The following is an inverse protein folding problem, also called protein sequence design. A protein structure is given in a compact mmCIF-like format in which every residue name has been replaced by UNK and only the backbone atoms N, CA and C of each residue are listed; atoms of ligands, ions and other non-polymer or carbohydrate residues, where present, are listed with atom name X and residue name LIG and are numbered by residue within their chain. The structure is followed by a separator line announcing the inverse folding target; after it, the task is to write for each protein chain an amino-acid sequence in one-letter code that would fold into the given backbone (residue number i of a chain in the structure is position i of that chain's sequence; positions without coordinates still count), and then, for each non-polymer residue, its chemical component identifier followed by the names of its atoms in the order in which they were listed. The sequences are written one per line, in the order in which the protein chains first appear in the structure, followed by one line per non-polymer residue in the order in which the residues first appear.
data_IF_612543593031
#
_entry.id   IF_612543593031
#
_cell.length_a   1.000
_cell.length_b   1.000
_cell.length_c   1.000
_cell.angle_alpha   90.00
_cell.angle_beta   90.00
_cell.angle_gamma   90.00
#
_symmetry.space_group_name_H-M   'P 1'
#
loop_
_entity.id
_entity.type
_entity.pdbx_description
1 polymer ?
#
# COMPACT_ATOMS: atom_id res chain seq x y z
N UNK A 1 -17.75 -11.36 -10.27
CA UNK A 1 -17.37 -11.69 -9.47
C UNK A 1 -16.88 -12.90 -9.49
N UNK A 2 -15.53 -13.19 -9.07
CA UNK A 2 -14.73 -14.44 -9.32
C UNK A 2 -14.97 -15.47 -8.47
N UNK A 3 -14.71 -16.61 -9.04
CA UNK A 3 -14.43 -17.89 -8.44
C UNK A 3 -13.32 -18.39 -8.25
N UNK A 4 -12.74 -18.60 -7.28
CA UNK A 4 -11.01 -19.27 -7.31
C UNK A 4 -10.68 -19.95 -6.93
N UNK A 5 -10.20 -21.14 -6.88
CA UNK A 5 -9.91 -22.05 -6.56
C UNK A 5 -8.37 -22.71 -6.61
N UNK A 6 -7.73 -23.07 -5.40
CA UNK A 6 -6.10 -23.69 -5.16
C UNK A 6 -6.31 -24.75 -4.82
N UNK A 7 -5.25 -24.79 -5.02
CA UNK A 7 -4.80 -26.48 -3.90
C UNK A 7 -4.71 -26.19 -2.44
N UNK A 8 -3.69 -24.96 -2.53
CA UNK A 8 -3.16 -24.20 -0.88
C UNK A 8 -4.16 -23.16 -0.92
N UNK A 9 -4.37 -22.74 0.05
CA UNK A 9 -4.71 -21.09 0.60
C UNK A 9 -4.12 -20.42 0.03
N UNK A 10 -2.95 -20.65 -0.15
CA UNK A 10 -1.76 -19.65 -1.26
C UNK A 10 -2.32 -19.66 -2.46
N UNK A 11 -2.48 -20.77 -3.13
CA UNK A 11 -2.67 -20.46 -4.50
C UNK A 11 -4.26 -19.72 -5.08
N UNK A 12 -5.30 -20.17 -3.52
CA UNK A 12 -6.62 -19.76 -4.18
C UNK A 12 -6.50 -17.83 -3.89
N UNK A 13 -5.22 -17.44 -2.86
CA UNK A 13 -5.00 -16.19 -2.64
C UNK A 13 -4.46 -15.48 -3.59
N UNK A 14 -3.97 -16.37 -4.58
CA UNK A 14 -3.20 -15.69 -5.59
C UNK A 14 -3.71 -15.49 -7.05
N UNK A 15 -4.93 -15.99 -7.19
CA UNK A 15 -5.80 -15.90 -7.93
C UNK A 15 -6.92 -14.72 -7.85
N UNK A 16 -7.37 -14.75 -6.30
CA UNK A 16 -8.32 -13.83 -5.99
C UNK A 16 -7.51 -12.24 -6.77
N UNK A 17 -5.90 -12.38 -6.00
CA UNK A 17 -5.23 -11.10 -6.07
C UNK A 17 -5.12 -10.75 -7.47
N UNK A 18 -5.08 -11.61 -8.37
CA UNK A 18 -4.98 -11.59 -9.55
C UNK A 18 -6.55 -10.71 -10.20
N UNK A 19 -7.50 -11.36 -10.02
CA UNK A 19 -9.25 -11.03 -10.22
C UNK A 19 -9.29 -10.02 -9.82
N UNK A 20 -8.46 -9.61 -8.55
CA UNK A 20 -8.87 -8.10 -7.74
C UNK A 20 -8.23 -7.35 -8.56
N UNK A 21 -7.19 -7.08 -8.84
CA UNK A 21 -6.28 -6.39 -9.56
C UNK A 21 -6.48 -6.37 -10.66
N UNK A 22 -7.65 -6.81 -11.56
CA UNK A 22 -8.15 -7.10 -12.62
C UNK A 22 -9.44 -5.40 -12.70
N UNK A 23 -9.89 -6.18 -11.30
CA UNK A 23 -11.43 -4.84 -11.24
C UNK A 23 -10.44 -3.84 -10.97
N UNK A 24 -9.64 -3.58 -9.97
CA UNK A 24 -9.43 -2.27 -9.16
C UNK A 24 -7.73 -2.60 -8.76
N UNK A 25 -7.00 -2.20 -10.25
CA UNK A 25 -5.78 -2.39 -9.41
C UNK A 25 -5.45 -1.16 -8.76
N UNK A 26 -5.71 0.15 -9.00
CA UNK A 26 -5.36 1.49 -8.83
C UNK A 26 -5.54 1.48 -7.22
N UNK A 27 -6.28 1.42 -6.67
CA UNK A 27 -6.90 1.33 -5.22
C UNK A 27 -5.67 0.14 -4.57
N UNK A 28 -5.60 -0.93 -5.14
CA UNK A 28 -4.99 -1.62 -4.30
C UNK A 28 -3.41 -1.24 -4.27
N UNK A 29 -2.88 -0.69 -5.66
CA UNK A 29 -1.52 -0.12 -5.28
C UNK A 29 -1.72 1.30 -4.09
N UNK A 30 -2.05 2.36 -4.50
CA UNK A 30 -2.42 3.29 -3.45
C UNK A 30 -2.50 2.42 -1.84
N UNK A 31 -3.39 1.91 -1.19
CA UNK A 31 -3.14 1.29 -0.30
C UNK A 31 -2.27 0.81 0.11
N UNK A 32 -0.83 0.04 -0.85
CA UNK A 32 0.11 -0.24 -0.51
C UNK A 32 1.12 0.55 -0.59
N UNK A 33 1.19 1.24 -1.72
CA UNK A 33 1.78 2.65 -1.87
C UNK A 33 1.91 3.77 -0.36
N UNK A 34 0.45 3.72 -0.01
CA UNK A 34 0.34 4.44 1.80
C UNK A 34 0.97 3.92 2.56
N UNK A 35 0.64 2.29 2.60
CA UNK A 35 1.32 1.77 3.75
C UNK A 35 2.97 1.67 4.08
N UNK A 36 3.61 2.07 2.73
CA UNK A 36 5.12 2.38 2.66
C UNK A 36 5.15 3.99 2.73
N UNK A 37 4.45 4.28 3.17
CA UNK A 37 4.55 5.92 3.03
C UNK A 37 5.13 6.80 1.89
N UNK A 38 5.11 6.59 1.05
CA UNK A 38 5.75 6.42 -0.53
C UNK A 38 3.99 7.71 -1.41
N UNK A 39 2.91 7.90 -0.55
CA UNK A 39 2.05 8.24 -1.42
C UNK A 39 2.43 10.00 -1.63
N UNK A 40 3.21 10.53 -1.28
CA UNK A 40 4.01 12.25 -1.41
C UNK A 40 4.63 12.06 -2.83
N UNK A 41 5.20 10.58 -2.80
CA UNK A 41 6.10 10.65 -4.28
C UNK A 41 6.13 10.04 -5.17
N UNK A 42 4.40 9.59 -5.07
CA UNK A 42 3.77 9.38 -6.29
C UNK A 42 3.11 9.97 -6.57
N UNK A 43 2.53 10.88 -5.70
CA UNK A 43 1.29 11.83 -6.34
C UNK A 43 1.73 13.60 -6.25
N UNK A 44 2.76 13.57 -4.82
CA UNK A 44 3.41 14.62 -5.10
C UNK A 44 2.44 15.75 -4.59
N UNK A 45 3.07 16.91 -4.46
CA UNK A 45 2.37 17.96 -3.86
C UNK A 45 2.08 18.98 -4.98
N UNK A 46 1.03 19.76 -4.85
CA UNK A 46 0.61 20.71 -6.18
C UNK A 46 0.16 21.87 -5.35
N UNK A 47 0.84 22.96 -5.50
CA UNK A 47 1.00 24.31 -5.21
C UNK A 47 0.09 25.30 -6.12
N UNK A 48 -1.42 25.84 -5.70
CA UNK A 48 -1.93 26.45 -6.68
C UNK A 48 -1.49 27.81 -6.83
N UNK A 49 -0.93 28.48 -6.07
CA UNK A 49 -0.62 30.08 -6.20
C UNK A 49 0.71 30.07 -5.43
N UNK A 50 1.30 31.33 -5.78
CA UNK A 50 2.44 32.23 -4.66
C UNK A 50 1.66 32.44 -3.59
N UNK A 51 0.55 32.86 -3.43
CA UNK A 51 -0.35 33.10 -2.56
C UNK A 51 -0.64 31.87 -1.55
N UNK A 52 -0.78 30.29 -2.08
CA UNK A 52 -0.71 29.52 -1.18
C UNK A 52 0.81 29.00 -0.42
N UNK A 53 1.68 29.59 -1.47
CA UNK A 53 3.05 29.34 -0.62
C UNK A 53 3.13 30.03 0.57
N UNK A 54 2.73 31.50 0.53
CA UNK A 54 2.82 32.22 1.65
C UNK A 54 1.82 31.95 2.83
N UNK A 55 1.08 31.18 2.49
CA UNK A 55 -0.31 30.85 3.54
C UNK A 55 0.45 29.50 4.17
N UNK A 56 1.01 28.59 3.46
CA UNK A 56 1.37 27.89 3.81
C UNK A 56 2.74 27.89 5.06
N UNK A 57 3.52 29.01 4.48
CA UNK A 57 4.05 30.01 5.59
C UNK A 57 3.68 30.04 6.60
N UNK A 58 2.60 30.73 6.66
CA UNK A 58 1.96 31.28 8.10
C UNK A 58 1.00 29.57 8.54
N UNK A 59 1.41 28.33 7.88
CA UNK A 59 0.45 27.33 8.70
C UNK A 59 -0.26 26.83 7.66
N UNK A 60 -1.29 27.80 7.02
CA UNK A 60 -2.74 27.57 6.39
C UNK A 60 -2.37 26.25 5.17
N UNK A 61 -3.43 25.30 5.28
CA UNK A 61 -2.97 24.54 3.88
C UNK A 61 -4.29 24.82 2.75
N UNK A 62 -4.27 26.27 2.65
CA UNK A 62 -5.47 26.80 1.76
C UNK A 62 -4.52 26.70 0.56
N UNK A 63 -5.28 25.75 -0.87
CA UNK A 63 -4.69 26.01 -1.90
C UNK A 63 -3.32 25.05 -2.10
N UNK A 64 -3.19 23.99 -1.68
CA UNK A 64 -2.39 23.20 -1.53
C UNK A 64 -3.46 21.56 -1.77
N UNK A 65 -2.97 20.70 -2.74
CA UNK A 65 -3.26 19.88 -3.54
C UNK A 65 -2.52 18.58 -2.96
N UNK A 66 -2.80 17.48 -2.45
CA UNK A 66 -1.63 16.05 -1.90
C UNK A 66 -1.31 16.56 -0.29
N UNK A 67 -0.99 17.50 0.18
CA UNK A 67 -0.55 17.27 1.32
C UNK A 67 -1.02 16.23 2.59
N UNK A 68 -1.81 15.98 1.94
CA UNK A 68 -2.70 14.52 2.65
C UNK A 68 -1.70 13.27 2.48
N UNK A 69 -0.84 13.17 1.42
CA UNK A 69 -0.19 12.24 0.81
C UNK A 69 1.06 12.53 1.37
N UNK A 70 1.57 13.69 2.05
CA UNK A 70 2.75 14.00 2.65
C UNK A 70 2.60 13.40 4.36
N UNK A 71 0.99 14.11 4.39
CA UNK A 71 0.77 13.57 6.58
C UNK A 71 0.46 11.79 6.32
N UNK A 72 0.18 11.45 5.55
CA UNK A 72 0.06 9.86 5.88
C UNK A 72 1.60 9.58 5.45
N UNK A 73 2.63 9.77 5.08
CA UNK A 73 4.14 9.50 4.34
C UNK A 73 4.64 9.41 5.72
N UNK A 74 4.27 10.97 6.63
CA UNK A 74 5.06 11.02 7.90
C UNK A 74 4.48 10.26 9.27
N UNK A 75 3.08 10.09 9.06
CA UNK A 75 2.10 9.05 10.04
C UNK A 75 3.04 7.90 9.79
N UNK A 76 3.08 7.30 8.72
CA UNK A 76 3.69 6.01 8.42
C UNK A 76 5.27 5.37 9.23
N UNK A 77 6.05 6.50 9.54
CA UNK A 77 7.42 7.07 9.91
C UNK A 77 7.47 6.97 11.48
N UNK A 78 6.15 7.63 11.92
CA UNK A 78 6.31 7.86 13.22
C UNK A 78 5.75 6.82 14.12
N UNK A 79 4.35 6.41 13.38
CA UNK A 79 3.99 5.57 13.97
C UNK A 79 4.92 4.14 13.72
N UNK A 80 5.74 4.01 12.98
CA UNK A 80 7.02 2.98 12.72
C UNK A 80 6.54 1.42 12.32
N UNK A 81 5.10 2.21 11.64
CA UNK A 81 4.73 0.60 10.91
C UNK A 81 5.92 -0.83 10.71
N UNK A 82 7.12 -0.35 10.12
CA UNK A 82 7.75 -0.75 9.54
C UNK A 82 9.08 -1.26 10.43
N UNK A 83 8.97 -0.90 11.91
CA UNK A 83 10.09 -0.76 12.50
C UNK A 83 10.27 -2.37 13.34
N UNK A 84 11.14 -2.97 12.98
CA UNK A 84 10.74 -4.72 13.12
C UNK A 84 10.33 -5.55 12.41
N UNK A 85 9.31 -4.92 11.35
CA UNK A 85 8.42 -5.83 10.96
C UNK A 85 8.92 -6.86 10.32
N UNK A 86 10.18 -7.31 9.72
CA UNK A 86 10.32 -8.23 8.92
C UNK A 86 11.03 -9.53 10.20
N UNK A 87 10.99 -8.99 11.57
CA UNK A 87 11.52 -10.30 12.45
C UNK A 87 9.90 -10.16 13.09
N UNK A 88 9.30 -9.79 13.48
CA UNK A 88 7.56 -9.73 13.68
C UNK A 88 7.19 -10.95 12.98
N UNK A 89 7.24 -10.38 11.15
CA UNK A 89 6.43 -11.44 10.60
C UNK A 89 6.98 -12.55 10.82
N UNK A 90 8.29 -13.13 10.83
CA UNK A 90 8.56 -14.17 10.90
C UNK A 90 8.28 -14.90 11.86
N UNK A 91 8.34 -14.23 13.35
CA UNK A 91 8.59 -15.04 14.52
C UNK A 91 7.26 -15.24 14.72
N UNK A 92 5.65 -14.21 14.56
CA UNK A 92 4.53 -13.60 15.22
C UNK A 92 3.59 -14.40 14.09
N UNK A 93 3.89 -14.38 12.91
CA UNK A 93 3.01 -14.52 11.57
C UNK A 93 2.66 -16.38 11.50
N UNK A 94 1.59 -16.52 11.54
CA UNK A 94 1.64 -17.98 11.55
C UNK A 94 2.10 -18.76 9.92
N UNK A 95 2.75 -20.12 9.93
CA UNK A 95 3.13 -20.16 8.47
C UNK A 95 2.31 -20.43 7.12
N UNK A 96 0.92 -20.93 7.88
CA UNK A 96 -0.51 -20.43 6.63
C UNK A 96 -0.80 -19.45 6.52
N UNK A 97 -0.71 -18.41 7.57
CA UNK A 97 -1.28 -17.20 7.32
C UNK A 97 0.02 -16.14 6.12
N UNK A 98 1.14 -16.55 6.27
CA UNK A 98 2.03 -16.14 5.57
C UNK A 98 2.09 -16.61 4.14
N UNK A 99 1.67 -17.64 3.67
CA UNK A 99 1.27 -18.88 2.74
C UNK A 99 -0.01 -17.93 1.71
N UNK A 100 -0.67 -17.48 2.52
CA UNK A 100 -1.57 -16.31 2.11
C UNK A 100 -1.58 -15.22 1.51
N UNK A 101 -0.55 -14.42 2.53
CA UNK A 101 0.18 -13.31 2.26
C UNK A 101 0.75 -13.19 0.91
N UNK A 102 1.94 -13.96 0.53
CA UNK A 102 2.42 -14.51 -0.38
C UNK A 102 2.12 -14.60 -1.65
N UNK A 103 0.73 -15.59 -1.27
CA UNK A 103 0.06 -15.99 -2.41
C UNK A 103 -0.53 -14.61 -3.00
N UNK A 104 -0.88 -13.88 -2.25
CA UNK A 104 -1.62 -12.62 -2.50
C UNK A 104 -1.05 -11.49 -3.49
N UNK A 105 0.11 -11.40 -2.66
CA UNK A 105 1.25 -10.80 -2.90
C UNK A 105 2.21 -11.09 -4.85
N UNK A 106 2.10 -12.52 -4.76
CA UNK A 106 3.10 -13.23 -6.12
C UNK A 106 1.47 -12.34 -6.98
N UNK A 107 0.17 -12.99 -6.79
CA UNK A 107 -0.87 -12.59 -7.83
C UNK A 107 -0.65 -10.94 -7.81
N UNK A 108 -0.49 -9.66 -7.31
CA UNK A 108 -0.85 -8.52 -7.70
C UNK A 108 1.02 -8.71 -8.80
N UNK A 109 1.65 -9.64 -8.30
CA UNK A 109 3.13 -9.32 -9.02
C UNK A 109 2.91 -9.61 -10.34
N UNK A 110 2.27 -10.71 -10.19
CA UNK A 110 1.88 -11.47 -11.61
C UNK A 110 0.87 -10.37 -12.70
N UNK A 111 -0.04 -9.53 -11.87
CA UNK A 111 -1.17 -8.70 -13.21
C UNK A 111 0.12 -7.65 -13.07
N UNK A 112 1.51 -7.32 -12.60
CA UNK A 112 1.98 -6.26 -12.84
C UNK A 112 2.65 -6.75 -13.84
N UNK A 113 3.23 -7.78 -14.25
CA UNK A 113 4.10 -8.22 -14.83
C UNK A 113 3.33 -8.47 -16.38
N UNK A 114 2.41 -8.34 -16.18
CA UNK A 114 1.58 -8.57 -17.68
C UNK A 114 0.49 -7.33 -17.80
N UNK A 115 0.41 -6.08 -16.59
CA UNK A 115 0.42 -4.64 -17.29
C UNK A 115 1.89 -3.63 -16.52
N UNK A 116 2.31 -3.32 -17.04
CA UNK A 116 4.09 -3.04 -16.62
C UNK A 116 3.36 -1.52 -16.58
N UNK A 117 2.72 -0.62 -17.46
CA UNK A 117 2.39 0.56 -17.63
C UNK A 117 1.50 1.16 -16.65
N UNK A 118 0.77 0.30 -16.06
CA UNK A 118 -0.37 0.73 -14.86
C UNK A 118 0.62 0.74 -13.53
N UNK A 119 1.54 0.26 -13.12
CA UNK A 119 2.57 -0.31 -12.17
C UNK A 119 3.52 1.34 -11.80
N UNK A 120 3.37 1.76 -10.50
CA UNK A 120 4.58 2.30 -9.76
C UNK A 120 5.71 1.41 -9.63
N UNK A 121 6.75 1.47 -10.62
CA UNK A 121 7.95 0.76 -10.42
C UNK A 121 8.50 0.72 -9.31
N UNK A 122 8.66 1.30 -8.35
CA UNK A 122 9.28 1.41 -7.09
C UNK A 122 8.28 0.58 -5.81
N UNK A 123 7.51 0.34 -6.09
CA UNK A 123 6.64 -0.56 -4.97
C UNK A 123 6.98 -1.79 -5.75
N UNK A 124 7.14 -2.44 -6.69
CA UNK A 124 7.36 -3.63 -6.89
C UNK A 124 9.05 -3.91 -7.13
N UNK A 125 8.84 -5.41 -6.74
CA UNK A 125 8.16 -6.64 -6.16
C UNK A 125 7.85 -6.79 -5.23
N UNK A 126 6.25 -7.02 -4.99
CA UNK A 126 5.70 -7.12 -3.37
C UNK A 126 6.25 -8.40 -2.62
N UNK A 127 5.94 -8.01 -1.64
CA UNK A 127 5.91 -9.44 -0.71
C UNK A 127 4.99 -10.17 0.41
N UNK A 128 4.91 -10.92 1.03
CA UNK A 128 3.61 -10.88 1.96
C UNK A 128 3.76 -10.47 3.08
N UNK A 129 5.13 -9.86 3.52
CA UNK A 129 5.12 -8.85 4.35
C UNK A 129 4.11 -7.30 4.01
N UNK A 130 4.47 -6.71 2.62
CA UNK A 130 3.98 -5.83 1.86
C UNK A 130 2.67 -5.80 2.78
N UNK A 131 1.65 -7.06 2.44
CA UNK A 131 0.18 -7.51 2.15
C UNK A 131 -0.23 -7.06 4.11
N UNK A 132 0.43 -7.66 5.11
CA UNK A 132 0.48 -7.14 6.31
C UNK A 132 0.61 -6.11 6.88
N UNK A 133 1.91 -5.49 6.79
CA UNK A 133 1.97 -4.21 6.51
C UNK A 133 0.83 -2.87 6.53
N UNK A 134 0.20 -3.24 4.93
CA UNK A 134 -1.24 -3.03 4.73
C UNK A 134 -2.26 -2.96 5.31
N UNK A 135 -2.54 -3.78 6.38
CA UNK A 135 -3.07 -4.38 7.01
C UNK A 135 -3.18 -3.24 8.20
N UNK A 136 -1.92 -2.85 9.02
CA UNK A 136 -1.26 -3.01 10.14
C UNK A 136 -1.35 -1.12 10.07
N UNK A 137 -1.37 -0.45 8.52
CA UNK A 137 -1.21 0.64 8.67
C UNK A 137 -2.88 1.71 8.55
N UNK A 138 -3.72 0.59 8.38
CA UNK A 138 -5.09 0.59 8.59
C UNK A 138 -6.18 0.57 10.36
N UNK A 139 -4.91 -0.47 10.76
CA UNK A 139 -5.58 -0.80 11.83
C UNK A 139 -5.68 0.42 13.41
N UNK A 140 -4.90 1.49 13.26
CA UNK A 140 -5.37 2.77 14.20
C UNK A 140 -6.54 4.04 13.73
N UNK A 141 -7.08 3.25 12.69
CA UNK A 141 -7.75 4.21 11.89
C UNK A 141 -9.36 4.01 12.23
N UNK A 142 -9.09 2.81 13.03
CA UNK A 142 -10.87 1.57 13.08
C UNK A 142 -10.61 2.13 14.81
N UNK A 143 -9.92 2.77 15.12
CA UNK A 143 -10.56 3.21 17.09
C UNK A 143 -10.82 4.62 16.67
N UNK A 144 -12.79 4.81 17.06
CA UNK A 144 -12.37 6.49 17.21
C UNK A 144 -14.02 6.37 17.43
#
# INVERSE_FOLDING_TARGET
VPHVHGRSDGDAAFGLAYAHAQDDFRTIQDALVASRGMLGQLYGVKLKSIRGFFDLLKGKVTGVKGIENVANDYYVHVIGIWDGLDKKYINEVPADVRDVCDGYAAGINLYVKDNPKAAYKKLYPLQGIDVVAGFMHRTPLFYG
#
